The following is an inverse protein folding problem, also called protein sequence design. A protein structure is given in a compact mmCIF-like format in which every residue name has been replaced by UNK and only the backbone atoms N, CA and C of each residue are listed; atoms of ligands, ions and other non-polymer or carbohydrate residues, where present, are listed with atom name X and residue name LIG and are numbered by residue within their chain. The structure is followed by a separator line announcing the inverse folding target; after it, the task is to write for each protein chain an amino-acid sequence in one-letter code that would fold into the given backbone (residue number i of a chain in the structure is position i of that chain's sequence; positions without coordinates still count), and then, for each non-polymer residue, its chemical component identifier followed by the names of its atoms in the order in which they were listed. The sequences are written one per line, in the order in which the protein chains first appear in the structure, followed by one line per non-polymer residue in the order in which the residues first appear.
data_IF_756706573683
#
_entry.id   IF_756706573683
#
_cell.length_a   1.000
_cell.length_b   1.000
_cell.length_c   1.000
_cell.angle_alpha   90.00
_cell.angle_beta   90.00
_cell.angle_gamma   90.00
#
_symmetry.space_group_name_H-M   'P 1'
#
loop_
_entity.id
_entity.type
_entity.pdbx_description
1 polymer ?
#
# COMPACT_ATOMS: atom_id res chain seq x y z
N UNK A 1 14.09 -7.35 14.21
CA UNK A 1 14.56 -6.44 13.28
C UNK A 1 13.73 -5.33 13.93
N UNK A 2 12.63 -5.07 14.11
CA UNK A 2 11.98 -3.94 14.52
C UNK A 2 12.09 -2.71 15.76
N UNK A 3 12.24 -4.01 16.96
CA UNK A 3 12.31 -3.14 18.06
C UNK A 3 13.60 -2.26 18.05
N UNK A 4 15.12 -2.61 17.55
CA UNK A 4 16.40 -1.31 17.60
C UNK A 4 15.53 -0.31 16.89
N UNK A 5 14.90 -0.37 15.92
CA UNK A 5 14.34 0.85 15.04
C UNK A 5 13.45 2.02 15.70
N UNK A 6 12.76 0.81 16.24
CA UNK A 6 11.40 1.76 17.48
C UNK A 6 12.15 2.49 18.20
N UNK A 7 13.29 2.00 19.02
CA UNK A 7 14.14 2.66 19.52
C UNK A 7 14.87 3.89 19.86
N UNK A 8 15.55 3.13 18.36
CA UNK A 8 16.43 4.39 17.51
C UNK A 8 15.79 5.61 16.63
N UNK A 9 14.36 5.51 16.88
CA UNK A 9 13.16 6.13 16.27
C UNK A 9 13.35 6.33 14.97
N UNK A 10 14.07 5.22 13.70
CA UNK A 10 13.78 5.23 12.63
C UNK A 10 12.53 4.99 12.10
N UNK A 11 12.13 5.46 11.13
CA UNK A 11 11.18 5.20 10.00
C UNK A 11 11.66 3.82 9.29
N UNK A 12 10.46 2.92 9.10
CA UNK A 12 10.56 1.58 8.37
C UNK A 12 9.13 1.81 7.40
N UNK A 13 9.55 1.00 6.65
CA UNK A 13 7.57 0.29 5.79
C UNK A 13 7.57 -1.04 6.50
N UNK A 14 6.64 -1.65 7.02
CA UNK A 14 6.08 -2.82 6.56
C UNK A 14 5.73 -3.27 5.36
N UNK A 15 6.19 -4.49 4.51
CA UNK A 15 5.87 -4.45 3.16
C UNK A 15 5.20 -6.14 3.75
N UNK A 16 3.84 -6.61 3.24
CA UNK A 16 4.07 -8.19 3.00
C UNK A 16 2.54 -8.14 3.24
N UNK A 17 2.34 -9.87 2.39
CA UNK A 17 0.20 -10.34 1.92
C UNK A 17 -0.42 -10.18 2.91
N UNK A 18 -1.69 -9.75 2.76
CA UNK A 18 -2.75 -9.83 3.20
C UNK A 18 -2.64 -10.62 4.64
N UNK A 19 -3.28 -10.53 5.73
CA UNK A 19 -3.84 -11.11 6.94
C UNK A 19 -2.38 -11.42 7.54
N UNK A 20 -1.22 -11.26 7.24
CA UNK A 20 0.10 -11.79 7.76
C UNK A 20 0.52 -11.03 9.04
N UNK A 21 -0.12 -10.12 9.73
CA UNK A 21 0.05 -9.79 10.71
C UNK A 21 0.89 -8.25 10.83
N UNK A 22 0.99 -7.42 9.73
CA UNK A 22 1.61 -6.31 9.23
C UNK A 22 0.73 -5.22 10.38
N UNK A 23 -0.47 -5.11 10.44
CA UNK A 23 -1.76 -4.14 11.50
C UNK A 23 -0.86 -4.58 13.03
N UNK A 24 -0.56 -6.02 13.78
CA UNK A 24 -0.56 -5.74 14.60
C UNK A 24 1.14 -5.76 15.14
N UNK A 25 1.70 -5.88 14.17
CA UNK A 25 3.77 -5.63 14.49
C UNK A 25 3.20 -3.53 13.98
N UNK A 26 2.46 -3.09 13.94
CA UNK A 26 2.71 -1.43 13.88
C UNK A 26 1.70 -1.07 14.72
N UNK A 27 1.18 -1.61 15.43
CA UNK A 27 0.35 -1.48 16.47
C UNK A 27 1.54 -1.44 17.72
N UNK A 28 1.90 -2.78 17.55
CA UNK A 28 2.84 -3.29 18.72
C UNK A 28 4.16 -2.15 18.63
N UNK A 29 4.55 -1.49 17.10
CA UNK A 29 5.78 -0.67 17.35
C UNK A 29 5.21 0.81 17.86
N UNK A 30 3.82 1.03 17.48
CA UNK A 30 3.03 2.11 18.36
C UNK A 30 2.81 2.24 19.92
N UNK A 31 2.59 0.71 20.27
CA UNK A 31 2.74 0.89 22.04
C UNK A 31 4.00 0.90 22.50
N UNK A 32 5.24 0.44 21.70
CA UNK A 32 6.78 0.98 22.31
C UNK A 32 7.52 1.31 21.73
N UNK A 33 6.69 2.53 20.84
CA UNK A 33 7.40 3.75 20.73
C UNK A 33 7.82 5.17 22.16
N UNK A 34 8.53 4.67 22.35
CA UNK A 34 8.41 5.79 23.19
C UNK A 34 9.01 7.15 22.90
N UNK A 35 7.50 8.04 22.51
CA UNK A 35 7.85 9.55 22.56
C UNK A 35 6.21 10.58 23.03
N UNK A 36 5.78 11.25 23.94
CA UNK A 36 4.88 12.27 24.00
C UNK A 36 3.71 12.48 23.08
N UNK A 37 4.11 12.62 21.71
CA UNK A 37 3.50 12.93 20.80
C UNK A 37 3.32 12.03 19.64
N UNK A 38 2.29 11.08 19.83
CA UNK A 38 2.31 9.99 18.62
C UNK A 38 0.70 9.62 18.45
N UNK A 39 0.23 9.35 16.68
CA UNK A 39 -0.70 9.33 16.23
C UNK A 39 -0.61 7.86 15.43
N UNK A 40 -1.80 7.17 15.30
CA UNK A 40 -2.15 5.29 14.90
C UNK A 40 -3.11 5.83 13.90
N UNK A 41 -2.96 6.05 12.74
CA UNK A 41 -3.96 6.16 11.48
C UNK A 41 -3.87 4.90 10.53
N UNK A 42 -5.31 5.27 10.11
CA UNK A 42 -5.18 4.02 8.67
C UNK A 42 -5.61 5.09 7.60
N UNK A 43 -5.08 4.47 6.63
CA UNK A 43 -5.42 4.92 4.85
C UNK A 43 -7.10 5.11 4.90
N UNK A 44 -7.86 3.65 5.47
CA UNK A 44 -9.47 3.79 4.83
C UNK A 44 -10.14 5.30 6.21
N UNK A 45 -9.10 5.84 6.77
CA UNK A 45 -10.01 6.89 7.28
C UNK A 45 -10.13 7.98 6.35
N UNK A 46 -10.90 9.39 6.56
CA UNK A 46 -10.66 10.44 5.99
C UNK A 46 -10.00 11.01 6.52
N UNK A 47 -9.57 11.72 5.15
CA UNK A 47 -8.58 12.98 5.37
C UNK A 47 -8.55 14.19 6.56
N UNK A 48 -10.23 14.75 6.39
CA UNK A 48 -10.44 15.23 8.00
C UNK A 48 -10.04 14.95 8.89
N UNK A 49 -11.06 13.38 9.00
CA UNK A 49 -10.81 12.85 10.02
C UNK A 49 -8.63 12.62 10.80
N UNK A 50 -8.49 12.65 9.94
CA UNK A 50 -7.18 12.55 10.15
C UNK A 50 -6.26 13.62 10.77
N UNK A 51 -6.50 14.91 9.60
CA UNK A 51 -6.36 16.22 10.17
C UNK A 51 -6.49 16.48 11.73
N UNK A 52 -8.15 16.48 12.14
CA UNK A 52 -8.81 16.79 13.00
C UNK A 52 -7.81 15.89 13.89
N UNK A 53 -7.50 14.16 14.24
CA UNK A 53 -6.65 13.46 14.98
C UNK A 53 -5.26 14.11 15.68
N UNK A 54 -4.53 15.29 14.27
CA UNK A 54 -3.51 15.71 14.47
C UNK A 54 -3.51 16.78 15.27
N UNK A 55 -4.58 17.21 14.98
CA UNK A 55 -4.79 18.76 15.48
C UNK A 55 -4.80 18.86 17.53
N UNK A 56 -5.78 17.84 17.53
CA UNK A 56 -5.71 16.86 18.88
C UNK A 56 -4.88 16.60 19.91
N UNK A 57 -3.78 15.93 18.96
CA UNK A 57 -2.31 15.22 19.90
C UNK A 57 -1.78 17.05 19.94
N UNK A 58 -1.79 17.93 19.19
CA UNK A 58 -1.19 19.42 19.26
C UNK A 58 -1.76 20.28 20.13
N UNK A 59 -3.09 19.64 20.86
CA UNK A 59 -3.34 20.72 21.53
C UNK A 59 -4.56 21.67 20.93
N UNK A 60 -4.64 21.68 19.61
CA UNK A 60 -4.88 23.03 18.22
C UNK A 60 -6.51 23.03 18.71
N UNK A 61 -7.12 23.99 18.83
CA UNK A 61 -8.71 24.39 18.51
C UNK A 61 -9.06 24.28 17.24
N UNK A 62 -10.21 23.27 16.68
CA UNK A 62 -10.67 23.43 15.81
C UNK A 62 -12.31 23.50 15.39
N UNK A 63 -12.82 23.70 16.19
CA UNK A 63 -14.55 23.59 16.06
C UNK A 63 -15.07 24.55 15.14
N UNK A 64 -14.19 25.77 15.00
CA UNK A 64 -14.49 27.08 13.82
C UNK A 64 -13.81 26.89 12.51
N UNK A 65 -12.79 26.35 12.34
CA UNK A 65 -11.83 25.93 11.34
C UNK A 65 -12.28 25.25 10.34
N UNK A 66 -11.35 25.32 9.35
CA UNK A 66 -12.35 24.62 7.96
C UNK A 66 -11.00 23.49 7.99
N UNK A 67 -11.29 22.69 7.09
CA UNK A 67 -10.19 21.90 6.80
C UNK A 67 -8.60 22.05 6.03
N UNK A 68 -8.62 23.02 5.74
CA UNK A 68 -7.97 23.19 4.95
C UNK A 68 -6.82 24.52 5.74
N UNK A 69 -7.39 25.12 6.55
CA UNK A 69 -7.06 26.23 7.85
C UNK A 69 -6.11 25.01 8.81
N UNK A 70 -6.90 23.98 9.42
CA UNK A 70 -6.27 23.43 10.10
C UNK A 70 -5.84 22.70 9.67
N UNK A 71 -5.32 22.34 8.38
CA UNK A 71 -3.96 21.52 7.90
C UNK A 71 -2.53 22.71 7.71
N UNK A 72 -2.83 24.09 7.56
CA UNK A 72 -2.30 25.07 8.20
C UNK A 72 -1.54 25.18 9.61
N UNK A 73 -2.24 24.80 10.26
CA UNK A 73 -2.04 25.22 11.59
C UNK A 73 -1.43 23.83 12.62
N UNK A 74 -1.77 22.45 11.78
CA UNK A 74 -1.20 21.59 11.71
C UNK A 74 0.63 21.54 11.20
N UNK A 75 0.46 21.62 10.22
CA UNK A 75 1.79 21.45 9.61
C UNK A 75 2.66 22.51 10.18
N UNK A 76 2.45 23.81 11.01
CA UNK A 76 3.03 24.67 11.58
C UNK A 76 3.56 24.52 13.33
N UNK A 77 2.05 23.32 13.65
CA UNK A 77 2.20 23.19 15.10
C UNK A 77 3.84 21.90 15.11
N UNK A 78 3.49 21.37 16.79
CA UNK A 78 4.44 20.50 17.58
C UNK A 78 4.67 19.11 16.59
N UNK A 79 6.00 18.84 15.97
CA UNK A 79 6.00 16.87 16.03
C UNK A 79 5.21 16.01 16.61
N UNK A 80 4.69 15.35 15.62
CA UNK A 80 3.72 14.40 15.90
C UNK A 80 4.52 13.08 15.34
N UNK A 81 4.82 11.90 15.78
CA UNK A 81 5.10 11.24 15.04
C UNK A 81 3.93 9.58 14.71
N UNK A 82 3.54 9.99 13.51
CA UNK A 82 2.79 9.15 12.88
C UNK A 82 2.78 7.47 12.35
N UNK A 83 2.16 6.70 12.82
CA UNK A 83 1.99 5.28 11.98
C UNK A 83 0.95 5.12 11.18
N UNK A 84 1.25 5.07 10.37
CA UNK A 84 0.19 5.22 9.13
C UNK A 84 0.37 3.44 8.40
N UNK A 85 -1.29 2.93 8.77
CA UNK A 85 -1.22 1.49 8.19
C UNK A 85 -2.34 1.53 6.60
N UNK A 86 -2.59 0.58 6.36
CA UNK A 86 -3.17 0.10 4.88
C UNK A 86 -2.69 1.31 3.81
N UNK A 87 -1.35 1.50 3.54
CA UNK A 87 -1.11 2.37 3.00
C UNK A 87 -1.06 2.06 1.28
N UNK A 88 -1.77 0.93 1.23
CA UNK A 88 -2.31 0.39 -0.24
C UNK A 88 -3.70 1.40 -0.72
N UNK A 89 -4.37 1.66 0.22
CA UNK A 89 -5.54 2.22 -0.11
C UNK A 89 -6.08 4.12 0.04
N UNK A 90 -4.24 4.42 0.39
CA UNK A 90 -4.00 6.17 0.16
C UNK A 90 -4.32 6.70 -0.68
N UNK A 91 -5.30 7.84 -0.31
CA UNK A 91 -5.93 8.91 -1.46
C UNK A 91 -4.71 9.78 -1.43
N UNK A 92 -5.13 10.51 -2.95
CA UNK A 92 -4.02 11.46 -3.48
C UNK A 92 -3.79 12.71 -2.47
N UNK A 93 -4.82 13.27 -1.33
CA UNK A 93 -4.71 14.44 -0.63
C UNK A 93 -3.92 13.89 0.57
N UNK A 94 -4.35 12.64 0.91
CA UNK A 94 -3.37 12.30 2.13
C UNK A 94 -2.08 11.91 1.93
N UNK A 95 -1.94 11.54 0.55
CA UNK A 95 0.36 11.37 -0.12
C UNK A 95 0.44 12.54 0.19
N UNK A 96 0.15 13.66 -0.52
CA UNK A 96 0.65 15.12 -0.04
C UNK A 96 0.54 15.38 1.04
N UNK A 97 -0.24 15.49 2.11
CA UNK A 97 -0.40 15.61 3.35
C UNK A 97 0.83 14.83 3.76
N UNK A 98 0.83 13.30 3.94
CA UNK A 98 2.10 12.72 4.54
C UNK A 98 3.18 12.96 3.99
N UNK A 99 3.29 12.96 2.90
CA UNK A 99 4.67 12.98 2.20
C UNK A 99 5.33 14.80 2.46
N UNK A 100 4.39 16.00 2.73
CA UNK A 100 5.40 17.06 3.17
C UNK A 100 5.64 16.83 4.79
N UNK A 101 4.72 16.11 5.10
CA UNK A 101 4.79 15.34 7.09
C UNK A 101 5.95 15.12 7.02
N UNK A 102 6.32 14.12 6.16
CA UNK A 102 7.56 12.76 6.24
C UNK A 102 8.73 14.03 5.87
N UNK A 103 8.56 15.08 5.67
CA UNK A 103 10.07 16.18 5.56
C UNK A 103 10.49 16.41 6.66
N UNK A 104 9.42 16.50 7.64
CA UNK A 104 9.70 17.53 9.16
C UNK A 104 9.20 16.21 10.14
N UNK A 105 8.64 15.04 10.32
CA UNK A 105 8.41 14.20 11.22
C UNK A 105 8.99 12.78 10.48
N UNK A 106 8.45 11.77 11.88
CA UNK A 106 8.72 10.75 11.76
C UNK A 106 7.98 9.99 10.95
N UNK A 107 7.82 8.84 10.12
CA UNK A 107 6.39 8.50 9.84
C UNK A 107 6.57 6.45 9.89
N UNK A 108 5.98 5.70 10.40
CA UNK A 108 6.11 4.43 10.22
C UNK A 108 4.65 3.84 9.18
N UNK A 109 5.06 3.42 8.37
CA UNK A 109 4.23 2.69 7.36
C UNK A 109 3.92 1.05 7.24
N UNK A 110 2.54 0.65 6.73
CA UNK A 110 2.46 -1.11 6.70
C UNK A 110 1.38 -0.55 5.57
N UNK A 111 1.45 -1.59 4.89
CA UNK A 111 0.57 -2.02 3.47
C UNK A 111 1.16 -3.51 2.82
N UNK A 112 0.31 -3.39 1.54
CA UNK A 112 0.18 -4.85 0.71
C UNK A 112 1.31 -3.72 -0.61
N UNK A 113 1.61 -4.89 -0.94
CA UNK A 113 2.00 -4.62 -2.24
C UNK A 113 1.80 -5.43 -3.81
N UNK A 114 1.76 -4.70 -4.43
CA UNK A 114 2.55 -3.30 -4.89
C UNK A 114 1.92 -1.97 -4.34
N UNK A 115 2.54 -0.90 -3.97
CA UNK A 115 2.38 0.13 -3.40
C UNK A 115 1.95 0.81 -4.30
N UNK A 116 0.22 2.18 -4.21
CA UNK A 116 0.29 2.79 -5.99
C UNK A 116 1.29 4.00 -5.71
N UNK A 117 1.60 4.77 -6.25
CA UNK A 117 2.48 5.62 -7.29
C UNK A 117 2.27 6.71 -6.37
N UNK A 118 1.47 6.98 -5.54
CA UNK A 118 0.73 8.04 -4.76
C UNK A 118 2.15 7.81 -3.11
N UNK A 119 1.73 6.73 -2.83
CA UNK A 119 2.73 6.06 -1.79
C UNK A 119 4.07 5.96 -1.62
N UNK A 120 4.18 5.93 -2.94
CA UNK A 120 5.87 5.51 -3.63
C UNK A 120 6.72 7.14 -2.52
N UNK A 121 6.29 8.36 -3.01
CA UNK A 121 6.83 9.41 -2.42
C UNK A 121 7.31 9.18 -1.07
N UNK A 122 6.03 8.64 -0.60
CA UNK A 122 7.02 8.40 0.92
C UNK A 122 7.14 7.35 1.46
N UNK A 123 7.45 6.44 0.84
CA UNK A 123 7.90 5.13 1.25
C UNK A 123 9.83 5.63 0.38
N UNK A 124 10.10 6.98 0.26
CA UNK A 124 11.38 6.45 -0.43
C UNK A 124 12.26 6.70 0.91
N UNK A 125 13.63 6.84 0.49
CA UNK A 125 14.71 6.86 1.51
C UNK A 125 14.58 5.50 2.96
N UNK A 126 13.03 5.10 2.93
CA UNK A 126 12.94 4.13 4.20
C UNK A 126 12.84 3.05 4.38
N UNK A 127 13.03 2.21 5.35
CA UNK A 127 13.93 0.84 4.80
C UNK A 127 12.55 0.04 4.65
N UNK A 128 12.13 -1.12 3.81
CA UNK A 128 11.55 -1.73 3.90
C UNK A 128 11.37 -3.03 5.18
N UNK A 129 10.69 -3.13 5.15
CA UNK A 129 10.63 -4.91 6.00
C UNK A 129 9.91 -5.46 5.77
N UNK A 130 10.38 -6.98 5.04
CA UNK A 130 8.97 -8.02 4.24
C UNK A 130 8.83 -8.31 5.31
N UNK A 131 7.71 -8.74 6.00
CA UNK A 131 6.89 -9.87 6.76
C UNK A 131 6.79 -10.93 6.04
N UNK A 132 7.12 -11.85 6.49
CA UNK A 132 7.31 -13.35 5.84
C UNK A 132 5.98 -13.99 6.83
N UNK A 133 5.28 -15.55 5.95
CA UNK A 133 4.69 -16.59 6.74
C UNK A 133 5.50 -17.29 8.08
N UNK A 134 4.39 -17.37 9.04
CA UNK A 134 5.02 -18.05 10.12
C UNK A 134 5.85 -19.45 9.57
N UNK A 135 7.04 -19.99 10.21
CA UNK A 135 7.77 -21.31 10.03
C UNK A 135 6.85 -22.29 9.65
N UNK A 136 7.04 -23.22 9.00
CA UNK A 136 6.58 -25.04 9.38
C UNK A 136 6.61 -24.91 11.29
N UNK A 137 8.05 -24.92 11.65
CA UNK A 137 8.28 -25.22 13.18
C UNK A 137 7.26 -24.42 14.34
N UNK A 138 6.64 -23.16 13.79
CA UNK A 138 5.74 -22.38 14.48
C UNK A 138 4.25 -22.54 14.27
N UNK A 139 3.91 -22.98 13.10
CA UNK A 139 2.63 -22.84 12.57
C UNK A 139 1.53 -23.07 13.59
N UNK A 140 2.45 -24.84 14.24
CA UNK A 140 1.39 -25.34 15.52
C UNK A 140 1.51 -24.27 16.78
N UNK A 141 2.17 -23.79 16.74
CA UNK A 141 1.93 -22.69 18.64
C UNK A 141 0.98 -21.66 17.99
N UNK A 142 1.28 -20.90 16.62
CA UNK A 142 0.06 -20.16 15.72
C UNK A 142 -1.29 -21.34 16.13
N UNK A 143 -1.45 -22.40 15.64
CA UNK A 143 -2.88 -22.67 16.15
C UNK A 143 -3.38 -23.21 17.23
N UNK A 144 -2.53 -23.50 18.51
CA UNK A 144 -2.87 -23.77 19.52
C UNK A 144 -3.12 -22.44 20.36
N UNK A 145 -2.40 -21.67 20.08
CA UNK A 145 -3.00 -19.70 20.65
C UNK A 145 -4.17 -19.36 20.10
N UNK A 146 -4.60 -19.80 18.68
CA UNK A 146 -5.80 -19.06 18.38
C UNK A 146 -7.06 -20.31 19.02
N UNK A 147 -7.02 -21.40 18.68
CA UNK A 147 -7.91 -21.83 19.25
C UNK A 147 -8.11 -21.81 21.41
N UNK A 148 -7.05 -21.65 21.91
CA UNK A 148 -7.23 -20.87 23.19
C UNK A 148 -7.54 -19.38 23.46
N UNK A 149 -7.83 -18.95 22.20
CA UNK A 149 -8.53 -17.42 22.72
C UNK A 149 -9.95 -17.44 22.10
N UNK A 150 -10.22 -18.51 21.32
CA UNK A 150 -11.50 -18.66 20.51
C UNK A 150 -12.51 -19.60 21.08
N UNK A 151 -11.63 -20.61 21.53
CA UNK A 151 -12.26 -22.08 21.75
C UNK A 151 -12.60 -22.87 20.57
N UNK A 152 -12.28 -22.66 19.38
CA UNK A 152 -11.94 -23.47 18.19
C UNK A 152 -12.35 -25.12 18.39
N UNK A 153 -13.41 -25.54 17.57
CA UNK A 153 -13.54 -26.80 17.47
C UNK A 153 -12.78 -27.06 16.33
N UNK A 154 -11.98 -26.42 15.50
CA UNK A 154 -11.13 -26.93 14.86
C UNK A 154 -9.85 -27.65 14.95
N UNK A 155 -9.49 -28.79 14.34
CA UNK A 155 -7.88 -29.45 15.19
C UNK A 155 -7.00 -28.90 14.34
N UNK A 156 -5.80 -28.45 15.64
CA UNK A 156 -4.56 -27.53 15.41
C UNK A 156 -4.20 -27.89 14.04
N UNK A 157 -3.63 -29.45 13.78
CA UNK A 157 -3.18 -29.64 12.69
C UNK A 157 -3.53 -29.10 11.37
N UNK A 158 -5.30 -28.94 11.21
CA UNK A 158 -6.15 -28.41 10.04
C UNK A 158 -5.65 -26.74 10.63
N UNK A 159 -5.22 -26.19 10.98
CA UNK A 159 -5.48 -24.65 11.53
C UNK A 159 -3.73 -24.65 10.97
N UNK A 160 -2.72 -25.45 11.37
CA UNK A 160 -1.63 -25.00 11.32
C UNK A 160 -1.07 -25.25 9.73
N UNK A 161 -1.85 -26.68 9.36
CA UNK A 161 -1.39 -26.72 7.69
C UNK A 161 -1.83 -26.15 6.37
N UNK A 162 -3.20 -25.79 6.87
CA UNK A 162 -4.01 -24.83 5.97
C UNK A 162 -4.10 -23.48 5.34
N UNK A 163 -3.43 -22.90 6.66
CA UNK A 163 -2.89 -21.54 7.08
C UNK A 163 -1.49 -21.25 6.29
N UNK A 164 -1.15 -21.91 5.95
CA UNK A 164 0.14 -21.99 5.12
C UNK A 164 1.06 -21.03 5.69
N UNK A 165 0.54 -20.58 7.43
CA UNK A 165 1.71 -19.39 8.19
C UNK A 165 1.22 -18.42 8.19
N UNK A 166 0.02 -17.79 7.64
CA UNK A 166 -0.42 -16.65 7.41
C UNK A 166 -1.57 -16.58 8.70
N UNK A 167 -1.12 -15.96 9.47
CA UNK A 167 -1.90 -15.76 11.20
C UNK A 167 -3.49 -15.34 10.83
N UNK A 168 -4.06 -14.20 9.84
CA UNK A 168 -5.23 -14.36 9.72
C UNK A 168 -5.74 -15.14 9.00
N UNK A 169 -5.40 -15.73 8.24
CA UNK A 169 -5.98 -17.45 7.66
C UNK A 169 -6.11 -18.21 8.59
N UNK A 170 -5.86 -18.49 9.55
CA UNK A 170 -5.47 -19.00 10.61
C UNK A 170 -6.22 -19.17 11.65
N UNK A 171 -6.87 -17.75 11.98
CA UNK A 171 -7.91 -16.98 12.26
C UNK A 171 -9.21 -17.62 11.76
N UNK A 172 -9.47 -16.93 10.49
CA UNK A 172 -10.37 -17.35 9.16
C UNK A 172 -10.67 -19.03 9.53
N UNK A 173 -9.75 -19.83 9.47
CA UNK A 173 -10.09 -21.49 9.66
C UNK A 173 -10.37 -21.65 11.15
N UNK A 174 -10.04 -20.92 11.89
CA UNK A 174 -10.32 -21.75 13.43
C UNK A 174 -11.91 -20.89 13.68
N UNK A 175 -12.47 -20.23 13.24
CA UNK A 175 -13.74 -19.80 13.12
C UNK A 175 -14.67 -20.48 12.18
N UNK A 176 -13.80 -21.29 11.07
CA UNK A 176 -14.86 -22.14 10.23
C UNK A 176 -15.97 -21.22 9.29
N UNK A 177 -14.62 -20.04 8.89
CA UNK A 177 -15.01 -19.02 7.31
C UNK A 177 -14.55 -20.19 6.46
N UNK A 178 -14.90 -20.10 5.77
CA UNK A 178 -14.73 -20.96 4.61
C UNK A 178 -13.58 -20.01 3.87
N UNK A 179 -12.73 -20.22 3.92
CA UNK A 179 -11.47 -19.68 2.99
C UNK A 179 -11.95 -19.75 1.48
N UNK A 180 -12.42 -19.32 0.56
CA UNK A 180 -12.50 -19.69 -0.77
C UNK A 180 -11.30 -19.39 -1.11
N UNK A 181 -10.20 -20.35 -1.96
CA UNK A 181 -9.63 -20.71 -2.77
C UNK A 181 -9.23 -18.84 -3.62
N UNK A 182 -10.36 -18.48 -3.86
CA UNK A 182 -10.74 -17.40 -4.79
C UNK A 182 -9.69 -15.87 -4.30
N UNK A 183 -9.08 -15.94 -3.01
CA UNK A 183 -8.49 -14.62 -2.40
C UNK A 183 -7.07 -15.05 -2.98
N UNK A 184 -6.62 -16.16 -3.40
CA UNK A 184 -5.30 -16.23 -4.48
C UNK A 184 -5.59 -15.73 -6.01
N UNK A 185 -6.39 -15.59 -6.19
CA UNK A 185 -6.83 -15.61 -7.70
C UNK A 185 -6.89 -13.97 -8.10
N UNK A 186 -6.87 -12.80 -7.26
CA UNK A 186 -6.80 -11.36 -7.57
C UNK A 186 -4.86 -10.85 -7.57
N UNK A 187 -4.17 -12.04 -8.18
CA UNK A 187 -2.92 -11.34 -8.20
C UNK A 187 -3.16 -11.64 -10.29
N UNK A 188 -3.80 -10.14 -10.59
CA UNK A 188 -3.25 -9.92 -12.33
C UNK A 188 -2.20 -9.35 -12.05
N UNK A 189 -1.18 -9.95 -12.27
CA UNK A 189 -0.15 -9.40 -13.33
C UNK A 189 -0.57 -7.86 -13.49
N UNK A 190 -0.72 -6.61 -12.68
CA UNK A 190 -0.64 -5.81 -13.55
C UNK A 190 0.29 -5.75 -14.61
N UNK A 191 0.24 -6.31 -15.89
CA UNK A 191 1.04 -6.28 -17.40
C UNK A 191 1.11 -4.34 -17.58
N UNK A 192 2.12 -3.91 -17.21
CA UNK A 192 2.33 -2.76 -17.36
C UNK A 192 2.52 -2.28 -19.02
N UNK A 193 0.72 -2.22 -19.56
CA UNK A 193 0.36 -1.97 -20.91
C UNK A 193 0.98 -0.78 -21.86
N UNK A 194 1.67 0.32 -20.79
CA UNK A 194 2.60 1.09 -21.13
C UNK A 194 3.76 0.17 -21.93
N UNK A 195 4.10 -0.30 -21.48
CA UNK A 195 5.62 -1.05 -22.43
C UNK A 195 4.90 -1.62 -23.88
N UNK A 196 4.17 -2.45 -23.57
CA UNK A 196 3.54 -3.22 -24.65
C UNK A 196 3.24 -2.17 -25.99
N UNK A 197 2.45 -1.02 -25.41
CA UNK A 197 1.56 0.30 -26.34
C UNK A 197 3.22 1.19 -26.87
N UNK A 198 4.37 1.22 -25.91
CA UNK A 198 5.48 1.67 -26.50
C UNK A 198 6.07 1.02 -27.58
N UNK A 199 6.10 -0.33 -27.61
CA UNK A 199 6.74 -1.47 -28.32
C UNK A 199 5.88 -1.16 -29.74
N UNK A 200 4.11 -1.33 -30.14
CA UNK A 200 3.54 -1.24 -30.81
C UNK A 200 4.06 0.12 -31.62
N UNK A 201 3.98 1.37 -30.99
CA UNK A 201 3.89 2.41 -31.40
C UNK A 201 5.27 2.81 -32.25
N UNK A 202 6.12 2.43 -31.74
CA UNK A 202 7.81 1.93 -32.47
C UNK A 202 7.64 1.07 -33.41
N UNK A 203 6.83 0.01 -33.72
CA UNK A 203 6.77 -1.32 -35.34
C UNK A 203 5.85 -0.12 -35.79
N UNK A 204 4.99 0.65 -35.52
CA UNK A 204 3.86 1.55 -36.39
C UNK A 204 5.12 2.86 -37.20
N UNK A 205 5.93 3.43 -36.05
CA UNK A 205 6.48 4.02 -36.65
C UNK A 205 7.80 3.32 -37.97
N UNK A 206 8.41 2.00 -37.46
CA UNK A 206 8.99 1.69 -38.18
C UNK A 206 9.03 1.08 -39.87
N UNK A 207 7.51 0.82 -39.77
CA UNK A 207 6.47 0.34 -40.93
C UNK A 207 6.07 1.89 -42.09
N UNK A 208 6.26 2.82 -41.52
CA UNK A 208 6.02 4.31 -41.85
C UNK A 208 7.24 4.53 -42.77
N UNK A 209 7.67 4.82 -41.98
CA UNK A 209 9.55 4.95 -42.46
C UNK A 209 9.94 4.06 -43.85
N UNK A 210 9.99 2.88 -43.44
CA UNK A 210 10.20 1.63 -44.73
C UNK A 210 9.27 2.80 -45.78
N UNK A 211 7.91 2.71 -45.67
CA UNK A 211 6.89 2.70 -46.79
C UNK A 211 7.68 4.31 -46.59
N UNK A 212 7.89 4.99 -46.55
CA UNK A 212 8.82 6.98 -47.05
C UNK A 212 10.11 6.19 -48.08
N UNK A 213 10.55 5.43 -47.73
CA UNK A 213 12.42 5.07 -48.18
C UNK A 213 11.98 4.46 -49.20
N UNK A 214 10.83 3.44 -49.17
CA UNK A 214 10.81 2.56 -50.31
C UNK A 214 9.90 3.00 -51.87
N UNK A 215 9.47 4.48 -50.99
CA UNK A 215 8.31 5.09 -52.10
C UNK A 215 7.13 4.13 -52.16
N UNK A 216 6.72 2.92 -51.37
CA UNK A 216 5.27 2.41 -51.13
C UNK A 216 3.86 3.29 -50.60
N UNK A 217 3.10 4.01 -51.31
CA UNK A 217 2.25 4.90 -50.49
C UNK A 217 1.52 4.38 -49.57
N UNK A 218 0.92 2.83 -50.23
CA UNK A 218 0.10 1.96 -48.89
C UNK A 218 0.53 2.04 -47.69
N UNK A 219 2.04 1.57 -47.39
CA UNK A 219 2.52 1.19 -46.18
C UNK A 219 2.56 2.48 -45.45
N UNK A 220 3.17 3.90 -45.87
CA UNK A 220 3.02 5.04 -45.60
C UNK A 220 1.49 5.51 -45.30
N UNK A 221 1.02 5.19 -45.48
CA UNK A 221 -1.11 5.65 -45.13
C UNK A 221 -1.52 4.76 -44.12
N UNK A 222 -0.83 3.61 -44.38
CA UNK A 222 -1.53 2.17 -42.79
C UNK A 222 -0.73 2.74 -41.87
N UNK A 223 1.08 2.79 -41.38
CA UNK A 223 1.45 3.43 -40.66
C UNK A 223 0.95 4.89 -40.07
N UNK A 224 0.65 6.15 -40.73
CA UNK A 224 0.11 7.21 -40.17
C UNK A 224 -1.57 6.87 -39.45
N UNK A 225 -2.45 5.69 -40.29
CA UNK A 225 -3.39 5.52 -39.52
C UNK A 225 -3.13 4.60 -38.20
N UNK A 226 -1.94 3.38 -38.46
CA UNK A 226 -2.03 3.33 -37.22
C UNK A 226 -1.20 3.95 -36.13
N UNK A 227 -0.74 4.93 -36.15
CA UNK A 227 -0.27 5.98 -35.71
C UNK A 227 -1.42 6.86 -35.03
N UNK A 228 -2.58 7.04 -35.53
CA UNK A 228 -3.52 7.96 -34.95
C UNK A 228 -4.18 6.75 -34.08
N UNK A 229 -4.40 5.90 -34.34
CA UNK A 229 -5.29 4.58 -33.82
C UNK A 229 -4.26 4.71 -32.20
N UNK A 230 -2.99 4.57 -32.07
CA UNK A 230 -2.35 4.46 -31.44
C UNK A 230 -2.39 5.72 -29.94
N UNK A 231 -2.51 6.86 -30.89
CA UNK A 231 -2.98 7.77 -30.29
C UNK A 231 -4.07 8.22 -29.37
N UNK A 232 -5.38 7.55 -30.80
CA UNK A 232 -6.12 7.26 -29.92
C UNK A 232 -6.52 6.61 -28.56
N UNK A 233 -5.82 5.22 -28.49
CA UNK A 233 -6.07 4.37 -27.43
C UNK A 233 -5.46 5.04 -26.52
N UNK A 234 -4.14 5.35 -26.46
CA UNK A 234 -3.47 6.25 -25.09
C UNK A 234 -4.29 7.04 -24.49
N UNK A 235 -5.17 7.60 -25.43
CA UNK A 235 -6.18 8.37 -24.52
C UNK A 235 -7.28 8.37 -23.62
N UNK A 236 -7.74 7.11 -24.32
CA UNK A 236 -8.78 6.47 -23.93
C UNK A 236 -8.48 5.66 -22.81
N UNK A 237 -7.11 4.99 -22.52
CA UNK A 237 -6.57 4.59 -21.17
C UNK A 237 -6.33 5.23 -19.98
N UNK A 238 -5.91 6.52 -20.47
CA UNK A 238 -5.83 7.50 -19.71
C UNK A 238 -6.91 7.87 -19.12
N UNK A 239 -8.32 7.94 -19.60
CA UNK A 239 -9.45 8.36 -18.91
C UNK A 239 -10.13 6.92 -18.48
N UNK A 240 -9.87 5.62 -18.57
CA UNK A 240 -10.12 4.76 -17.70
C UNK A 240 -8.98 4.39 -16.44
N UNK A 241 -7.91 5.10 -16.36
CA UNK A 241 -7.24 5.36 -14.99
C UNK A 241 -7.62 6.22 -13.97
#
# INVERSE_FOLDING_TARGET
HIYPRVRKKLGFVLAGQRGIGKTEVLKWAYFHYEGEKKLYVSCNETYGEIIKKVAEIQGLEFNKKTIAELEKDVMQGEEVVIFIDDIEKMKPKQAVFFTAWNGWNKVYLSGVEPFREEAKKILWGKQKIKIHPIDAGHRMDLAKHIIKKIGSLVPKEVIANESKGIPGRAWAIAKGEHIREDDERVKGEEVNIAEVMLILVAIVMIVRDIGMGTGQKDLYIIGGIGMAVAFILRQVIRYLK
#
